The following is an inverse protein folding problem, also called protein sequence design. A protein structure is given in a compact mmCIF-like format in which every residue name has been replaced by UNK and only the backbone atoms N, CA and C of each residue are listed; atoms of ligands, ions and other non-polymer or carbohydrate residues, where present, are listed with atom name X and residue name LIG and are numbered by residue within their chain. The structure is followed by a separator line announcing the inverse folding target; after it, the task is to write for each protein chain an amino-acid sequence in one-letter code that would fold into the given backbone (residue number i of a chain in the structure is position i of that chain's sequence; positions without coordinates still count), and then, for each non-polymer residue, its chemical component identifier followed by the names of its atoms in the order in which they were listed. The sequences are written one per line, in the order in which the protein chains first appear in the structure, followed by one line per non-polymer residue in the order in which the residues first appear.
data_IF_219161078624
#
_entry.id   IF_219161078624
#
_cell.length_a   1.000
_cell.length_b   1.000
_cell.length_c   1.000
_cell.angle_alpha   90.00
_cell.angle_beta   90.00
_cell.angle_gamma   90.00
#
_symmetry.space_group_name_H-M   'P 1'
#
loop_
_entity.id
_entity.type
_entity.pdbx_description
1 polymer ?
#
# COMPACT_ATOMS: atom_id res chain seq x y z
N UNK A 1 15.61 20.83 -15.04
CA UNK A 1 14.66 19.68 -16.17
C UNK A 1 13.72 21.27 -16.33
N UNK A 2 12.98 21.88 -15.64
CA UNK A 2 11.85 22.54 -15.88
C UNK A 2 12.22 23.65 -16.30
N UNK A 3 13.22 24.64 -16.23
CA UNK A 3 13.94 25.83 -16.63
C UNK A 3 14.66 24.99 -18.54
N UNK A 4 15.20 24.17 -18.28
CA UNK A 4 15.70 23.68 -19.62
C UNK A 4 14.24 23.59 -20.79
N UNK A 5 13.03 23.25 -20.30
CA UNK A 5 12.31 22.69 -20.98
C UNK A 5 11.19 24.04 -20.82
N UNK A 6 11.25 25.26 -20.43
CA UNK A 6 10.31 26.62 -20.15
C UNK A 6 9.30 26.39 -19.84
N UNK A 7 9.15 25.16 -18.48
CA UNK A 7 8.09 24.89 -17.62
C UNK A 7 8.09 25.89 -16.34
N UNK A 8 7.01 26.56 -16.53
CA UNK A 8 6.91 27.35 -15.05
C UNK A 8 6.01 26.21 -13.95
N UNK A 9 7.06 26.21 -13.17
CA UNK A 9 7.06 25.69 -11.71
C UNK A 9 6.21 26.40 -10.40
N UNK A 10 4.98 26.59 -10.20
CA UNK A 10 4.31 26.84 -9.78
C UNK A 10 3.71 26.18 -7.80
N UNK A 11 4.80 27.07 -6.67
CA UNK A 11 4.70 25.93 -5.34
C UNK A 11 3.49 26.06 -5.11
N UNK A 12 2.67 26.12 -4.04
CA UNK A 12 1.42 26.32 -3.60
C UNK A 12 0.43 25.26 -3.85
N UNK A 13 -0.84 25.27 -2.97
CA UNK A 13 -2.50 24.48 -3.19
C UNK A 13 -2.54 25.18 -4.16
N UNK A 14 -3.12 24.13 -5.36
CA UNK A 14 -4.40 24.67 -6.23
C UNK A 14 -5.90 24.03 -6.10
N UNK A 15 -6.63 25.15 -5.94
CA UNK A 15 -8.19 24.76 -6.07
C UNK A 15 -8.92 25.40 -7.20
N UNK A 16 -9.51 24.62 -7.84
CA UNK A 16 -10.42 25.15 -9.31
C UNK A 16 -11.00 26.08 -9.19
N UNK A 17 -10.62 27.43 -9.55
CA UNK A 17 -11.89 28.36 -9.52
C UNK A 17 -13.01 28.68 -10.71
N UNK A 18 -13.23 27.81 -11.85
CA UNK A 18 -13.71 27.52 -12.73
C UNK A 18 -13.52 26.44 -13.90
N UNK A 19 -13.92 25.83 -15.08
CA UNK A 19 -13.16 25.08 -16.13
C UNK A 19 -12.19 25.64 -16.92
N UNK A 20 -11.60 26.89 -16.56
CA UNK A 20 -10.08 27.18 -17.18
C UNK A 20 -9.45 28.28 -16.55
N UNK A 21 -9.89 28.02 -14.92
CA UNK A 21 -8.93 29.14 -14.27
C UNK A 21 -8.47 27.91 -12.88
N UNK A 22 -7.57 28.15 -12.48
CA UNK A 22 -7.07 27.73 -11.19
C UNK A 22 -6.32 28.78 -10.08
N UNK A 23 -6.55 28.81 -8.81
CA UNK A 23 -5.82 29.46 -8.08
C UNK A 23 -4.82 29.06 -7.33
N UNK A 24 -3.35 29.28 -6.94
CA UNK A 24 -2.53 29.19 -6.80
C UNK A 24 -2.18 29.65 -5.05
N UNK A 25 -2.66 29.15 -3.76
CA UNK A 25 -2.02 29.62 -2.28
C UNK A 25 -1.32 29.31 -1.85
N UNK A 26 -0.18 29.82 -1.72
CA UNK A 26 1.47 30.00 -1.43
C UNK A 26 1.74 30.97 -0.17
N UNK A 27 2.69 30.52 0.99
CA UNK A 27 3.22 31.82 1.06
C UNK A 27 3.05 33.46 0.86
N UNK A 28 3.45 33.72 -0.69
CA UNK A 28 3.74 34.61 -1.53
C UNK A 28 2.09 35.07 -1.92
N UNK A 29 1.40 34.54 -1.02
CA UNK A 29 -0.42 34.81 -1.49
C UNK A 29 -1.13 33.80 -2.77
N UNK A 30 -1.99 34.60 -2.88
CA UNK A 30 -2.97 33.50 -3.87
C UNK A 30 -3.40 34.74 -4.94
N UNK A 31 -3.18 33.77 -6.03
CA UNK A 31 -2.81 34.02 -7.50
C UNK A 31 -3.48 33.10 -8.50
N UNK A 32 -4.50 33.78 -9.40
CA UNK A 32 -5.12 32.55 -10.21
C UNK A 32 -3.92 32.54 -11.77
N UNK A 33 -4.53 31.60 -11.94
CA UNK A 33 -3.61 31.05 -13.68
C UNK A 33 -4.75 30.30 -14.29
N UNK A 34 -4.66 30.47 -15.64
CA UNK A 34 -5.63 29.89 -16.74
C UNK A 34 -4.97 28.93 -17.39
N UNK A 35 -5.63 28.12 -17.74
CA UNK A 35 -4.97 27.23 -19.36
C UNK A 35 -6.13 26.60 -19.79
N UNK A 36 -6.02 26.02 -21.43
CA UNK A 36 -6.70 25.17 -22.24
C UNK A 36 -7.59 24.04 -21.28
N UNK A 37 -5.89 23.23 -21.03
CA UNK A 37 -6.11 21.99 -20.10
C UNK A 37 -5.93 21.85 -19.06
N UNK A 38 -6.24 21.09 -18.49
CA UNK A 38 -5.70 20.45 -16.99
C UNK A 38 -5.50 19.07 -16.70
N UNK A 39 -4.63 19.02 -15.96
CA UNK A 39 -3.99 17.59 -15.70
C UNK A 39 -4.05 17.42 -13.98
N UNK A 40 -4.74 16.87 -13.24
CA UNK A 40 -4.71 16.54 -11.69
C UNK A 40 -4.15 14.82 -11.81
N UNK A 41 -2.41 15.64 -11.35
CA UNK A 41 -1.73 14.34 -10.90
C UNK A 41 -1.48 14.74 -9.27
N UNK A 42 -2.10 14.58 -8.55
CA UNK A 42 -2.38 15.23 -7.44
C UNK A 42 -1.61 13.82 -6.27
N UNK A 43 -1.42 12.92 -6.99
CA UNK A 43 -0.82 11.92 -5.70
C UNK A 43 -1.95 10.74 -5.54
N UNK A 44 -1.42 9.87 -4.26
CA UNK A 44 -2.81 9.15 -3.72
C UNK A 44 -1.81 8.88 -2.31
N UNK A 45 -3.00 8.80 -1.10
CA UNK A 45 -2.04 7.70 0.10
C UNK A 45 -2.83 6.70 0.42
N UNK A 46 -2.16 6.27 1.40
CA UNK A 46 -2.30 4.75 1.28
C UNK A 46 -3.65 4.60 2.29
N UNK A 47 -5.08 4.04 1.71
CA UNK A 47 -5.93 3.54 3.17
C UNK A 47 -5.75 3.42 4.18
N UNK A 48 -6.20 3.88 5.22
CA UNK A 48 -5.79 3.61 6.66
C UNK A 48 -7.51 3.02 7.18
N UNK A 49 -6.54 2.13 8.15
CA UNK A 49 -7.52 1.27 8.30
C UNK A 49 -7.44 1.60 10.45
N UNK A 50 -8.67 1.60 11.16
CA UNK A 50 -8.11 1.96 12.41
C UNK A 50 -7.72 0.66 13.36
N UNK A 51 -8.25 -0.64 12.92
CA UNK A 51 -7.70 -1.57 13.52
C UNK A 51 -6.51 -2.04 13.25
N UNK A 52 -5.60 -1.48 12.52
CA UNK A 52 -4.36 -1.70 12.13
C UNK A 52 -3.60 -0.15 12.00
N UNK A 53 -2.98 0.21 13.05
CA UNK A 53 -2.67 1.30 13.18
C UNK A 53 -1.74 1.53 12.69
N UNK A 54 -0.85 2.07 11.59
CA UNK A 54 0.45 2.16 10.84
C UNK A 54 1.44 3.55 11.74
N UNK A 55 2.31 2.84 12.26
CA UNK A 55 3.59 3.43 12.82
C UNK A 55 5.06 3.76 11.81
N UNK A 56 4.99 2.74 10.52
CA UNK A 56 6.19 3.12 10.12
C UNK A 56 7.32 2.60 10.48
N UNK A 57 7.40 1.72 11.40
CA UNK A 57 8.50 0.60 11.93
C UNK A 57 7.89 -0.68 11.91
N UNK A 58 6.86 -0.92 12.89
CA UNK A 58 6.58 -2.40 12.60
C UNK A 58 5.30 -2.37 11.51
N UNK A 59 4.72 -1.67 11.39
CA UNK A 59 3.39 -1.68 11.14
C UNK A 59 3.45 -0.84 9.91
N UNK A 60 4.08 -1.38 8.81
CA UNK A 60 3.99 -0.20 7.56
C UNK A 60 3.56 0.17 6.37
N UNK A 61 3.08 0.94 5.62
CA UNK A 61 2.90 1.18 4.42
C UNK A 61 3.94 0.59 3.37
N UNK A 62 3.72 1.00 1.85
CA UNK A 62 4.91 0.76 1.35
C UNK A 62 5.62 2.06 0.94
N UNK A 63 5.79 2.60 1.25
CA UNK A 63 6.35 3.43 2.21
C UNK A 63 7.90 3.14 3.02
N UNK A 64 7.08 2.75 4.66
CA UNK A 64 7.62 2.12 5.22
C UNK A 64 8.98 0.68 4.30
N UNK A 65 8.04 0.18 4.15
CA UNK A 65 8.46 -1.26 3.48
C UNK A 65 9.30 -1.08 2.51
N UNK A 66 9.44 -0.04 1.87
CA UNK A 66 11.02 0.16 1.30
C UNK A 66 11.62 0.66 1.97
N UNK A 67 11.56 1.35 3.29
CA UNK A 67 12.67 1.81 4.00
C UNK A 67 13.74 1.43 4.92
N UNK A 68 12.90 -0.21 5.20
CA UNK A 68 13.43 -1.38 6.64
C UNK A 68 14.43 -0.91 5.94
N UNK A 69 15.40 -0.88 7.53
CA UNK A 69 16.51 -1.22 7.40
C UNK A 69 17.64 -2.68 7.48
N UNK A 70 16.54 -3.41 7.76
CA UNK A 70 17.27 -4.77 7.63
C UNK A 70 15.95 -5.53 7.18
N UNK A 71 16.21 -6.97 6.55
CA UNK A 71 15.19 -7.89 6.19
C UNK A 71 14.46 -8.05 7.18
N UNK A 72 13.42 -8.16 7.69
CA UNK A 72 12.59 -9.34 8.61
C UNK A 72 12.78 -10.59 8.33
N UNK A 73 13.03 -11.43 9.42
CA UNK A 73 12.99 -13.00 9.38
C UNK A 73 11.28 -12.92 9.07
N UNK A 74 10.45 -12.48 9.15
CA UNK A 74 8.75 -12.90 8.58
C UNK A 74 8.21 -11.68 8.58
N UNK A 75 7.60 -11.39 7.35
CA UNK A 75 6.34 -10.33 7.02
C UNK A 75 5.01 -10.73 6.60
N UNK A 76 3.90 -10.49 6.96
CA UNK A 76 2.94 -10.28 6.69
C UNK A 76 2.64 -9.01 6.10
N UNK A 77 1.90 -9.38 4.77
CA UNK A 77 1.53 -9.03 3.59
C UNK A 77 -0.40 -8.15 3.95
N UNK A 78 -0.76 -7.24 4.45
CA UNK A 78 -2.52 -7.41 4.62
C UNK A 78 -2.66 -7.09 2.59
N UNK A 79 -3.76 -7.58 2.39
CA UNK A 79 -4.35 -7.59 0.89
C UNK A 79 -3.05 -7.67 -0.07
N UNK A 80 -3.83 -8.87 -0.86
CA UNK A 80 -3.67 -9.14 -2.08
C UNK A 80 -3.60 -8.86 -4.01
N UNK A 81 -3.58 -7.28 -3.49
CA UNK A 81 -3.36 -6.51 -4.37
C UNK A 81 -1.93 -6.43 -4.98
N UNK A 82 -1.63 -5.53 -6.46
CA UNK A 82 -0.54 -5.16 -6.72
C UNK A 82 1.04 -4.85 -5.94
N UNK A 83 0.57 -3.71 -4.96
CA UNK A 83 1.58 -3.37 -4.12
C UNK A 83 2.13 -4.35 -3.09
N UNK A 84 0.78 -4.96 -2.63
CA UNK A 84 1.11 -5.95 -1.53
C UNK A 84 2.20 -7.57 -1.60
N UNK A 85 1.94 -7.44 -2.91
CA UNK A 85 2.59 -8.93 -3.94
C UNK A 85 3.73 -8.38 -4.16
N UNK A 86 4.07 -7.18 -5.11
CA UNK A 86 5.30 -6.78 -5.20
C UNK A 86 6.10 -6.74 -4.22
N UNK A 87 5.75 -5.77 -3.31
CA UNK A 87 6.85 -5.90 -2.07
C UNK A 87 6.78 -7.17 -1.27
N UNK A 88 5.86 -8.00 -1.21
CA UNK A 88 5.88 -9.33 -0.67
C UNK A 88 6.94 -10.50 -1.70
N UNK A 89 7.22 -10.41 -2.83
CA UNK A 89 8.06 -10.62 -3.81
C UNK A 89 9.40 -10.30 -3.62
N UNK A 90 9.58 -8.91 -3.41
CA UNK A 90 10.74 -8.45 -2.87
C UNK A 90 11.19 -8.90 -1.90
N UNK A 91 10.61 -9.18 -0.68
CA UNK A 91 11.43 -9.43 0.57
C UNK A 91 11.51 -10.81 1.14
N UNK A 92 10.89 -11.55 -0.34
CA UNK A 92 10.91 -13.14 0.34
C UNK A 92 11.79 -13.36 -0.78
N UNK A 93 12.53 -12.64 -1.67
CA UNK A 93 13.80 -12.77 -2.52
C UNK A 93 15.27 -12.65 -1.93
N UNK A 94 14.28 -11.41 -0.70
CA UNK A 94 16.15 -11.26 0.26
C UNK A 94 15.44 -12.02 1.25
N UNK A 95 14.94 -12.63 1.36
CA UNK A 95 14.98 -14.06 2.62
C UNK A 95 13.77 -14.14 3.72
N UNK A 96 12.82 -13.06 3.46
CA UNK A 96 11.41 -13.08 4.27
C UNK A 96 10.95 -14.46 4.16
N UNK A 97 10.18 -14.96 5.34
CA UNK A 97 8.98 -15.82 5.44
C UNK A 97 7.79 -15.08 5.17
N UNK A 98 7.54 -14.54 4.17
CA UNK A 98 6.71 -13.60 3.51
C UNK A 98 4.98 -14.41 3.40
N UNK A 99 4.03 -14.17 4.54
CA UNK A 99 2.68 -14.30 4.41
C UNK A 99 1.87 -13.68 4.04
N UNK A 100 0.74 -13.58 3.12
CA UNK A 100 0.05 -12.66 2.11
C UNK A 100 -1.97 -13.04 2.79
N UNK A 101 -2.04 -11.83 3.51
CA UNK A 101 -3.94 -12.42 3.86
C UNK A 101 -4.59 -11.29 2.84
N UNK A 102 -5.71 -11.89 2.54
CA UNK A 102 -6.68 -11.36 1.51
C UNK A 102 -8.02 -11.67 1.66
N UNK A 103 -9.19 -10.73 1.82
CA UNK A 103 -10.01 -11.08 2.48
C UNK A 103 -11.22 -11.18 1.60
N UNK A 104 -10.81 -11.57 0.27
CA UNK A 104 -11.22 -11.83 -0.79
C UNK A 104 -10.87 -13.69 -1.19
N UNK A 105 -11.40 -14.42 -1.88
CA UNK A 105 -11.14 -15.59 -2.13
C UNK A 105 -9.89 -15.45 -2.97
N UNK A 106 -9.48 -14.44 -3.70
CA UNK A 106 -9.00 -14.38 -4.91
C UNK A 106 -7.29 -13.30 -4.56
N UNK A 107 -6.29 -12.86 -4.99
CA UNK A 107 -5.38 -12.25 -4.99
C UNK A 107 -6.09 -11.03 -6.39
N UNK A 108 -5.47 -10.24 -6.55
CA UNK A 108 -5.59 -8.82 -7.81
C UNK A 108 -6.92 -9.22 -8.33
N UNK A 109 -7.72 -9.02 -7.53
CA UNK A 109 -9.36 -9.04 -8.03
C UNK A 109 -9.99 -8.13 -9.00
N UNK A 110 -8.93 -7.40 -9.65
CA UNK A 110 -9.14 -6.49 -10.61
C UNK A 110 -8.89 -7.17 -12.05
N UNK A 111 -8.05 -8.20 -11.87
CA UNK A 111 -7.57 -9.03 -12.91
C UNK A 111 -8.22 -10.29 -13.19
N UNK A 112 -8.13 -10.66 -14.53
CA UNK A 112 -8.92 -11.61 -15.39
C UNK A 112 -8.48 -12.95 -14.02
N UNK A 113 -9.40 -13.73 -13.67
CA UNK A 113 -9.53 -14.77 -13.05
C UNK A 113 -7.85 -15.98 -13.28
N UNK A 114 -8.14 -16.17 -14.41
CA UNK A 114 -7.01 -17.42 -14.65
C UNK A 114 -5.55 -16.94 -14.80
N UNK A 115 -5.61 -15.31 -15.28
CA UNK A 115 -3.92 -15.02 -15.06
C UNK A 115 -3.81 -14.94 -13.51
N UNK A 116 -4.85 -14.18 -12.48
CA UNK A 116 -4.76 -14.06 -10.73
C UNK A 116 -4.45 -15.49 -10.42
N UNK A 117 -4.91 -16.79 -10.92
CA UNK A 117 -4.47 -18.15 -10.36
C UNK A 117 -3.22 -18.40 -11.20
N UNK A 118 -2.69 -18.28 -12.38
CA UNK A 118 -1.38 -18.74 -12.36
C UNK A 118 -0.50 -17.71 -11.51
N UNK A 119 -0.82 -16.14 -11.53
CA UNK A 119 0.26 -15.38 -10.83
C UNK A 119 0.65 -16.24 -9.60
N UNK A 120 -0.60 -16.16 -8.73
CA UNK A 120 -0.42 -17.05 -7.48
C UNK A 120 0.41 -18.34 -7.44
N UNK A 121 0.16 -19.13 -8.18
CA UNK A 121 0.84 -20.67 -8.41
C UNK A 121 2.61 -20.15 -8.98
N UNK A 122 3.05 -19.38 -9.39
CA UNK A 122 3.68 -18.73 -9.54
C UNK A 122 4.93 -17.77 -8.41
N UNK A 123 3.92 -17.23 -7.33
CA UNK A 123 4.11 -16.87 -5.88
C UNK A 123 4.56 -17.81 -5.02
N UNK A 124 3.64 -18.43 -5.11
CA UNK A 124 3.57 -19.85 -4.09
C UNK A 124 5.19 -20.64 -4.56
N UNK A 125 5.85 -20.62 -5.69
CA UNK A 125 6.59 -21.62 -6.65
C UNK A 125 8.12 -20.61 -5.42
N UNK A 126 7.78 -19.48 -5.46
CA UNK A 126 8.50 -18.57 -5.09
C UNK A 126 8.62 -18.51 -3.21
N UNK A 127 8.05 -19.13 -2.73
CA UNK A 127 8.10 -19.32 -1.02
C UNK A 127 6.83 -18.46 -0.25
N UNK A 128 6.25 -17.76 -0.93
CA UNK A 128 4.73 -17.18 -0.61
C UNK A 128 4.09 -18.09 0.23
N UNK A 129 3.48 -17.47 1.15
CA UNK A 129 2.35 -18.19 1.65
C UNK A 129 1.01 -17.50 1.72
N UNK A 130 -0.10 -17.99 1.26
CA UNK A 130 -1.65 -17.18 1.43
C UNK A 130 -2.44 -17.40 1.71
N UNK A 131 -3.30 -17.00 2.86
CA UNK A 131 -4.30 -17.19 3.42
C UNK A 131 -5.63 -16.18 2.76
N UNK A 132 -5.96 -16.70 1.81
CA UNK A 132 -7.55 -16.24 1.01
C UNK A 132 -8.51 -16.28 2.05
N UNK A 133 -9.55 -14.94 1.53
CA UNK A 133 -10.91 -15.77 3.17
C UNK A 133 -11.11 -15.26 4.36
N UNK A 134 -9.44 -14.32 4.32
CA UNK A 134 -8.66 -14.10 6.14
C UNK A 134 -8.61 -12.70 6.11
N UNK A 135 -9.69 -12.08 6.99
CA UNK A 135 -9.85 -10.66 7.31
C UNK A 135 -8.87 -10.68 8.50
N UNK A 136 -7.95 -9.39 8.56
CA UNK A 136 -7.16 -8.91 9.68
C UNK A 136 -8.49 -7.49 10.25
N UNK A 137 -8.53 -8.30 11.75
CA UNK A 137 -9.54 -8.16 13.03
C UNK A 137 -8.95 -6.56 13.81
N UNK A 138 -7.55 -6.99 14.10
CA UNK A 138 -6.77 -6.34 14.90
C UNK A 138 -5.21 -6.67 14.53
N UNK A 139 -4.36 -5.57 15.23
CA UNK A 139 -3.12 -5.52 15.69
C UNK A 139 -2.64 -5.28 16.70
N UNK A 140 -1.32 -5.47 17.13
CA UNK A 140 -0.77 -5.27 18.13
C UNK A 140 0.90 -5.18 18.17
N UNK A 141 1.59 -4.17 18.09
CA UNK A 141 2.95 -3.83 18.14
C UNK A 141 3.44 -4.08 19.50
N UNK A 142 5.05 -4.94 19.58
CA UNK A 142 5.36 -5.14 20.76
C UNK A 142 6.63 -4.97 20.39
N UNK A 143 7.58 -5.70 21.63
CA UNK A 143 8.55 -5.72 21.65
C UNK A 143 9.54 -6.41 20.84
N UNK A 144 8.93 -7.79 20.84
CA UNK A 144 9.73 -8.83 19.79
C UNK A 144 8.58 -9.23 18.09
N UNK A 145 7.89 -8.07 18.47
CA UNK A 145 6.82 -8.01 16.78
C UNK A 145 5.39 -7.31 17.21
N UNK A 146 4.53 -8.34 15.68
CA UNK A 146 3.64 -7.86 15.56
C UNK A 146 2.48 -9.28 16.03
N UNK A 147 1.69 -8.89 17.11
CA UNK A 147 0.37 -10.33 16.93
C UNK A 147 -0.79 -9.18 16.47
N UNK A 148 -1.10 -10.06 15.07
CA UNK A 148 -2.37 -10.05 14.40
C UNK A 148 -3.10 -11.23 14.43
N UNK A 149 -4.16 -10.77 14.87
CA UNK A 149 -6.06 -11.37 14.89
C UNK A 149 -6.12 -11.21 13.50
N UNK A 150 -6.09 -12.40 12.74
CA UNK A 150 -7.51 -12.80 11.69
C UNK A 150 -8.57 -13.49 11.81
N UNK A 151 -10.04 -13.39 10.54
CA UNK A 151 -10.98 -14.29 10.91
C UNK A 151 -11.06 -14.63 9.53
N UNK A 152 -11.35 -16.02 9.85
CA UNK A 152 -11.83 -16.55 8.35
C UNK A 152 -12.99 -16.45 7.90
N UNK A 153 -13.62 -17.10 6.89
CA UNK A 153 -14.99 -16.84 6.05
C UNK A 153 -15.56 -17.82 7.10
N UNK A 154 -15.33 -18.68 7.51
CA UNK A 154 -16.21 -20.12 8.31
C UNK A 154 -15.93 -18.77 10.11
N UNK A 155 -15.43 -17.80 10.36
CA UNK A 155 -15.60 -17.26 11.65
C UNK A 155 -14.81 -17.86 12.54
N UNK A 156 -13.29 -18.61 12.20
CA UNK A 156 -12.77 -18.98 13.00
C UNK A 156 -11.59 -17.87 12.99
N UNK A 157 -10.95 -17.50 14.54
CA UNK A 157 -10.12 -17.07 15.01
C UNK A 157 -8.80 -17.15 14.33
N UNK A 158 -7.65 -16.98 14.02
CA UNK A 158 -6.34 -17.46 14.72
C UNK A 158 -5.67 -15.64 14.53
N UNK A 159 -4.15 -16.17 15.83
CA UNK A 159 -3.91 -15.01 16.01
C UNK A 159 -2.30 -15.47 16.37
N UNK A 160 -1.43 -14.72 14.89
CA UNK A 160 -0.10 -14.95 15.01
C UNK A 160 0.58 -14.06 15.03
N UNK A 161 1.86 -14.09 14.83
CA UNK A 161 3.17 -13.19 15.07
C UNK A 161 4.03 -12.91 13.91
N UNK A 162 4.67 -11.52 13.95
CA UNK A 162 5.12 -11.27 12.22
C UNK A 162 6.50 -10.51 13.09
N UNK A 163 7.69 -10.39 12.63
CA UNK A 163 8.33 -9.34 12.70
C UNK A 163 8.00 -7.71 11.97
N UNK A 164 7.35 -7.70 10.74
CA UNK A 164 6.72 -6.41 10.38
C UNK A 164 5.42 -6.83 9.77
N UNK A 165 4.64 -6.29 9.47
CA UNK A 165 3.27 -5.92 8.84
C UNK A 165 3.14 -4.74 7.84
N UNK A 166 2.97 -5.01 6.35
CA UNK A 166 2.82 -4.53 5.48
C UNK A 166 1.82 -4.39 5.17
N UNK A 167 0.71 -2.98 5.60
CA UNK A 167 -0.60 -2.74 4.67
C UNK A 167 -0.76 -1.93 3.56
N UNK A 168 -1.45 -2.84 3.06
CA UNK A 168 -1.24 -2.80 1.52
C UNK A 168 -2.94 -3.17 0.29
N UNK A 169 -3.89 -2.60 1.67
CA UNK A 169 -5.43 -2.53 1.32
C UNK A 169 -5.93 -1.76 0.00
N UNK A 170 -5.11 -0.68 -0.47
CA UNK A 170 -5.31 0.42 -1.32
C UNK A 170 -4.64 1.50 -1.11
N UNK A 171 -5.21 2.39 -2.08
CA UNK A 171 -4.82 3.84 -1.91
C UNK A 171 -6.12 4.70 -2.89
N UNK A 172 -5.97 5.76 -1.93
CA UNK A 172 -7.05 7.30 -2.35
C UNK A 172 -6.54 8.47 -2.34
#
# INVERSE_FOLDING_TARGET
LFKKNKITHLQGAASFVDKKTIKVSSSDGEKNYSATNFIIATGSSSIAIDAIPVDEKQIVTSTGALALEAVPQSLLVIGGGYIGLEMGSVWSRLGSKVTVVEALDRIVPTMDEEIAKEFMKSLKKQGLEFKLSHKVISTKAGKSGVEVSMESSDKKQITEKYNVVLMSVGRK
#
